data_IF_360336133765
#
_entry.id   IF_360336133765
#
_cell.length_a   1.000
_cell.length_b   1.000
_cell.length_c   1.000
_cell.angle_alpha   90.00
_cell.angle_beta   90.00
_cell.angle_gamma   90.00
#
_symmetry.space_group_name_H-M   'P 1'
#
loop_
_entity.id
_entity.type
_entity.pdbx_description
1 polymer ?
#
# COMPACT_ATOMS: atom_id res chain seq x y z
N UNK A 1 -12.53 13.89 -14.26
CA UNK A 1 -11.58 13.65 -13.06
C UNK A 1 -9.65 13.62 -13.67
N UNK A 2 -9.23 14.39 -13.19
CA UNK A 2 -7.77 14.35 -13.95
C UNK A 2 -6.67 13.14 -13.28
N UNK A 3 -6.16 13.07 -14.44
CA UNK A 3 -5.42 11.55 -14.71
C UNK A 3 -3.99 11.83 -13.57
N UNK A 4 -4.22 10.83 -12.78
CA UNK A 4 -3.17 11.01 -11.73
C UNK A 4 -1.72 10.66 -12.45
N UNK A 5 -1.15 11.24 -13.21
CA UNK A 5 -0.27 11.35 -14.17
C UNK A 5 0.69 10.25 -13.60
N UNK A 6 1.16 9.20 -14.13
CA UNK A 6 2.64 8.22 -13.35
C UNK A 6 3.61 9.06 -12.74
N UNK A 7 3.76 10.38 -13.17
CA UNK A 7 4.87 11.35 -13.00
C UNK A 7 4.75 11.43 -11.91
N UNK A 8 3.23 11.62 -11.24
CA UNK A 8 3.00 12.11 -9.55
C UNK A 8 3.39 11.22 -9.19
N UNK A 9 2.81 10.07 -9.24
CA UNK A 9 3.60 8.42 -8.39
C UNK A 9 5.08 8.29 -8.28
N UNK A 10 5.60 8.67 -9.35
CA UNK A 10 7.34 8.68 -9.40
C UNK A 10 7.61 9.85 -8.32
N UNK A 11 7.11 11.18 -8.49
CA UNK A 11 8.22 12.43 -7.87
C UNK A 11 7.29 11.81 -6.05
N UNK A 12 6.03 11.07 -6.15
CA UNK A 12 6.05 10.99 -4.51
C UNK A 12 6.91 9.81 -4.24
N UNK A 13 7.09 8.83 -4.74
CA UNK A 13 8.01 7.71 -4.68
C UNK A 13 9.55 8.45 -4.06
N UNK A 14 10.04 9.27 -5.31
CA UNK A 14 11.36 9.91 -4.91
C UNK A 14 11.22 10.97 -3.31
N UNK A 15 10.01 11.58 -3.26
CA UNK A 15 10.00 12.27 -2.16
C UNK A 15 9.96 11.49 -0.98
N UNK A 16 9.38 10.22 -0.91
CA UNK A 16 9.50 9.50 0.36
C UNK A 16 10.49 9.20 0.31
N UNK A 17 11.73 8.49 -0.50
CA UNK A 17 12.77 7.87 -0.65
C UNK A 17 14.05 9.10 -0.44
N UNK A 18 13.26 10.44 -0.51
CA UNK A 18 14.32 11.39 -0.20
C UNK A 18 14.38 12.26 1.23
N UNK A 19 13.57 11.59 2.08
CA UNK A 19 13.15 11.87 3.52
C UNK A 19 14.65 11.96 4.54
N UNK A 20 14.71 12.53 5.38
CA UNK A 20 15.77 11.88 6.19
C UNK A 20 15.14 11.76 7.67
N UNK A 21 15.10 10.18 7.62
CA UNK A 21 14.57 10.09 9.14
C UNK A 21 15.52 10.07 10.53
N UNK A 22 15.61 10.75 11.76
CA UNK A 22 13.58 10.75 12.13
C UNK A 22 13.12 12.12 11.67
N UNK A 23 11.96 11.84 11.37
CA UNK A 23 11.38 13.20 10.81
C UNK A 23 10.72 13.91 12.48
N UNK A 24 10.32 14.58 13.06
CA UNK A 24 10.49 15.13 13.71
C UNK A 24 8.83 16.14 13.74
N UNK A 25 7.55 14.94 14.04
CA UNK A 25 6.36 15.96 14.61
C UNK A 25 5.96 16.49 15.59
N UNK A 26 6.31 16.33 16.58
CA UNK A 26 6.63 17.02 17.84
C UNK A 26 7.13 16.91 18.70
N UNK A 27 7.76 17.43 19.98
CA UNK A 27 8.92 16.88 20.80
C UNK A 27 8.87 15.62 21.58
N UNK A 28 7.71 15.04 21.05
CA UNK A 28 8.13 13.72 21.88
C UNK A 28 7.01 12.80 20.49
N UNK A 29 7.11 12.94 19.44
CA UNK A 29 6.67 12.03 18.41
C UNK A 29 7.51 12.42 16.96
N UNK A 30 8.55 11.25 16.71
CA UNK A 30 9.15 11.27 15.44
C UNK A 30 8.87 10.08 14.36
N UNK A 31 8.81 10.33 13.70
CA UNK A 31 8.77 9.28 11.78
C UNK A 31 9.94 8.75 12.05
N UNK A 32 10.18 7.36 12.32
CA UNK A 32 11.53 6.74 12.17
C UNK A 32 11.60 6.48 10.50
N UNK A 33 10.66 6.02 10.03
CA UNK A 33 10.57 5.58 8.75
C UNK A 33 9.64 5.80 7.97
N UNK A 34 9.37 6.11 6.32
CA UNK A 34 8.07 6.11 5.93
C UNK A 34 8.16 5.03 4.42
N UNK A 35 7.41 4.28 4.00
CA UNK A 35 7.61 3.35 2.72
C UNK A 35 6.35 3.31 1.91
N UNK A 36 6.56 3.41 0.30
CA UNK A 36 5.71 3.80 -0.41
C UNK A 36 5.65 2.14 -0.27
N UNK A 37 4.47 1.39 -0.53
CA UNK A 37 4.00 0.29 -0.89
C UNK A 37 2.97 -0.07 -1.74
N UNK A 38 2.30 0.90 -2.17
CA UNK A 38 1.55 0.61 -2.90
C UNK A 38 0.83 1.85 -3.71
N UNK A 39 1.07 1.61 -5.32
CA UNK A 39 0.41 2.50 -6.66
C UNK A 39 -0.87 2.04 -7.23
N UNK A 40 -1.35 2.95 -7.21
CA UNK A 40 -2.75 2.77 -8.03
C UNK A 40 -2.69 3.43 -9.45
N UNK A 41 -3.21 2.95 -10.52
CA UNK A 41 -3.38 3.19 -11.73
C UNK A 41 -4.80 3.55 -12.14
N UNK A 42 -4.96 4.18 -13.10
CA UNK A 42 -6.64 4.70 -13.80
C UNK A 42 -6.92 3.78 -14.32
N UNK A 43 -6.42 2.68 -15.08
CA UNK A 43 -6.44 1.63 -15.03
C UNK A 43 -7.70 0.70 -14.38
N UNK A 44 -7.60 0.77 -13.22
CA UNK A 44 -7.68 0.39 -11.58
C UNK A 44 -6.81 -1.16 -11.04
N UNK A 45 -5.62 -0.53 -11.53
CA UNK A 45 -4.83 -1.51 -11.23
C UNK A 45 -3.72 -1.08 -10.24
N UNK A 46 -3.71 -2.12 -9.01
CA UNK A 46 -3.15 -1.58 -7.99
C UNK A 46 -1.62 -2.43 -7.82
N UNK A 47 -0.23 -2.03 -7.87
CA UNK A 47 0.75 -2.93 -7.87
C UNK A 47 1.89 -2.61 -6.56
N UNK A 48 2.11 -3.29 -5.75
CA UNK A 48 3.17 -3.17 -4.74
C UNK A 48 4.18 -3.16 -5.41
N UNK A 49 5.33 -2.20 -3.92
CA UNK A 49 6.49 -2.26 -4.43
C UNK A 49 7.28 -3.48 -3.91
N UNK A 50 8.85 -3.56 -4.37
CA UNK A 50 9.19 -4.87 -4.23
C UNK A 50 9.52 -4.49 -2.76
N UNK A 51 9.40 -6.44 -2.11
CA UNK A 51 9.72 -6.79 -0.89
C UNK A 51 7.84 -6.87 -0.48
N UNK A 52 6.97 -6.30 -1.31
CA UNK A 52 5.55 -6.04 -0.50
C UNK A 52 4.27 -6.91 -1.02
N UNK A 53 3.47 -7.32 -1.11
CA UNK A 53 2.52 -7.70 -1.19
C UNK A 53 1.13 -7.81 -1.05
N UNK A 54 0.02 -7.99 -1.74
CA UNK A 54 -1.11 -8.02 -1.21
C UNK A 54 -1.36 -9.42 -0.62
N UNK A 55 -1.87 -9.50 0.50
CA UNK A 55 -2.39 -10.73 0.71
C UNK A 55 -3.57 -11.70 0.21
N UNK A 56 -3.33 -13.16 0.47
CA UNK A 56 -4.19 -13.82 -0.20
C UNK A 56 -5.98 -13.91 -0.47
N UNK A 57 -6.29 -13.03 0.55
CA UNK A 57 -7.38 -12.62 0.62
C UNK A 57 -8.34 -11.62 -0.26
N UNK A 58 -7.09 -10.18 -0.50
CA UNK A 58 -7.08 -9.15 -1.25
C UNK A 58 -7.26 -10.12 -3.04
N UNK A 59 -6.22 -10.66 -2.69
CA UNK A 59 -5.79 -11.44 -4.24
C UNK A 59 -7.01 -11.80 -4.99
N UNK A 60 -7.92 -12.44 -3.63
CA UNK A 60 -9.05 -13.04 -4.20
C UNK A 60 -10.19 -12.34 -4.47
N UNK A 61 -10.25 -11.21 -3.50
CA UNK A 61 -11.36 -10.50 -3.53
C UNK A 61 -10.97 -9.68 -4.91
N UNK A 62 -9.96 -8.84 -5.12
CA UNK A 62 -9.92 -7.72 -6.09
C UNK A 62 -9.46 -8.40 -7.42
N UNK A 63 -8.97 -9.58 -7.69
CA UNK A 63 -8.99 -10.68 -8.59
C UNK A 63 -7.26 -10.19 -8.91
N UNK A 64 -6.35 -11.30 -8.97
CA UNK A 64 -5.12 -10.88 -9.16
C UNK A 64 -4.69 -10.21 -10.66
N UNK A 65 -3.78 -9.32 -10.93
CA UNK A 65 -3.11 -9.04 -12.05
C UNK A 65 -2.18 -10.31 -12.81
N UNK A 66 -1.22 -10.82 -11.67
CA UNK A 66 -0.14 -11.65 -11.73
C UNK A 66 -1.13 -13.01 -11.01
N UNK A 67 0.33 -13.78 -11.87
CA UNK A 67 0.05 -15.07 -10.95
C UNK A 67 0.03 -15.09 -9.02
N UNK A 68 -0.94 -15.89 -8.73
CA UNK A 68 -0.15 -15.84 -6.92
C UNK A 68 0.53 -16.97 -6.90
N UNK A 69 2.17 -16.01 -6.06
CA UNK A 69 2.69 -17.01 -6.16
C UNK A 69 3.08 -16.98 -4.28
N UNK A 70 3.28 -18.05 -3.82
CA UNK A 70 3.44 -18.26 -2.27
C UNK A 70 2.24 -17.28 -1.56
N UNK A 71 0.77 -17.48 -2.56
CA UNK A 71 -0.19 -17.16 -1.30
C UNK A 71 -0.28 -15.39 -1.68
N UNK A 72 0.34 -14.94 -2.09
CA UNK A 72 0.22 -13.83 -2.45
C UNK A 72 0.11 -13.12 -3.62
N UNK A 73 -0.20 -12.19 -4.10
CA UNK A 73 -0.44 -11.42 -5.64
C UNK A 73 0.81 -9.72 -5.17
N UNK A 74 1.44 -9.74 -6.48
CA UNK A 74 2.15 -8.19 -6.63
C UNK A 74 0.91 -7.32 -7.17
N UNK A 75 0.01 -8.06 -8.07
CA UNK A 75 -1.28 -6.83 -8.29
C UNK A 75 -2.35 -7.57 -8.08
N UNK A 76 -3.64 -6.21 -7.59
CA UNK A 76 -4.94 -6.20 -8.09
C UNK A 76 -5.68 -5.82 -9.51
N UNK A 77 -6.88 -5.61 -9.46
CA UNK A 77 -7.29 -5.39 -10.53
C UNK A 77 -8.44 -4.95 -10.18
N UNK A 78 -8.44 -3.47 -9.07
CA UNK A 78 -9.01 -3.13 -8.25
C UNK A 78 -8.47 -2.16 -7.44
N UNK A 79 -9.09 -0.80 -7.53
CA UNK A 79 -8.71 -0.11 -6.49
C UNK A 79 -9.74 -0.28 -5.10
N UNK A 80 -8.76 -0.31 -3.77
CA UNK A 80 -9.19 -1.20 -2.90
C UNK A 80 -9.86 -0.22 -2.24
N UNK A 81 -11.47 -0.06 -1.52
CA UNK A 81 -11.70 1.04 -0.38
C UNK A 81 -10.64 1.38 0.36
N UNK A 82 -10.85 2.73 1.02
CA UNK A 82 -9.63 3.21 2.30
C UNK A 82 -9.02 2.06 3.07
N UNK A 83 -7.85 1.97 3.35
CA UNK A 83 -7.17 1.10 4.20
C UNK A 83 -6.00 -0.35 3.71
N UNK A 84 -6.73 -1.25 2.76
CA UNK A 84 -5.79 -1.90 1.97
C UNK A 84 -4.46 -1.52 1.20
N UNK A 85 -3.50 -1.84 1.94
CA UNK A 85 -2.42 -1.63 1.18
C UNK A 85 -2.04 -2.71 1.16
N UNK A 86 -0.45 -3.08 0.22
CA UNK A 86 0.29 -4.41 0.13
C UNK A 86 1.39 -4.01 1.80
N UNK A 87 1.39 -4.78 1.97
CA UNK A 87 2.22 -5.57 3.42
C UNK A 87 3.32 -6.04 2.83
N UNK A 88 4.51 -6.04 4.05
CA UNK A 88 5.75 -6.54 3.92
C UNK A 88 5.48 -8.18 3.78
N UNK A 89 6.10 -9.29 2.77
CA UNK A 89 5.83 -10.15 2.04
C UNK A 89 6.42 -11.06 3.49
N UNK A 90 7.18 -10.82 4.04
CA UNK A 90 7.49 -11.72 5.52
C UNK A 90 6.36 -11.74 6.51
N UNK A 91 5.19 -10.85 6.66
CA UNK A 91 4.24 -10.44 7.59
C UNK A 91 2.89 -10.99 6.41
N UNK A 92 3.02 -11.51 5.49
CA UNK A 92 1.90 -12.34 4.67
C UNK A 92 1.76 -13.45 5.12
N UNK A 93 0.32 -14.10 5.52
CA UNK A 93 -0.18 -15.42 6.04
C UNK A 93 -0.76 -15.90 4.72
N UNK A 94 -0.02 -17.39 4.65
CA UNK A 94 -0.51 -18.11 3.47
C UNK A 94 -1.98 -18.29 3.49
N UNK A 95 -2.56 -18.25 2.00
CA UNK A 95 -3.93 -18.87 1.89
C UNK A 95 -4.68 -20.05 2.99
N UNK A 96 -5.55 -19.22 3.98
CA UNK A 96 -6.20 -20.34 4.89
C UNK A 96 -6.35 -21.38 3.63
N UNK A 97 -6.50 -22.68 4.01
CA UNK A 97 -7.56 -23.91 3.49
C UNK A 97 -8.39 -23.57 3.87
N UNK A 98 -9.83 -24.27 3.97
CA UNK A 98 -10.84 -24.07 4.30
C UNK A 98 -11.05 -24.76 5.66
N UNK A 99 -10.51 -24.10 6.94
CA UNK A 99 -10.86 -23.77 8.86
C UNK A 99 -11.14 -22.27 9.08
N UNK A 100 -11.35 -21.65 9.89
CA UNK A 100 -11.08 -20.56 10.60
C UNK A 100 -10.68 -21.04 11.81
N UNK A 101 -10.01 -19.99 12.40
CA UNK A 101 -9.54 -19.57 13.29
C UNK A 101 -9.32 -17.88 13.53
N UNK A 102 -10.56 -17.31 13.82
CA UNK A 102 -10.41 -15.73 14.62
C UNK A 102 -8.82 -15.21 14.65
N UNK A 103 -7.80 -15.02 14.16
CA UNK A 103 -6.74 -14.09 14.97
C UNK A 103 -7.02 -12.64 15.52
N UNK A 104 -7.41 -12.38 16.45
CA UNK A 104 -7.84 -11.17 17.05
C UNK A 104 -6.91 -9.85 17.72
N UNK A 105 -6.37 -9.49 16.33
CA UNK A 105 -5.28 -9.04 16.82
C UNK A 105 -5.59 -7.44 16.74
N UNK A 106 -5.01 -6.94 17.94
CA UNK A 106 -5.62 -5.64 18.44
C UNK A 106 -4.58 -4.81 17.44
N UNK A 107 -4.81 -4.23 16.25
CA UNK A 107 -4.63 -3.31 15.29
C UNK A 107 -4.82 -1.19 15.49
N UNK A 108 -4.13 -1.16 16.21
CA UNK A 108 -4.58 0.32 16.67
C UNK A 108 -4.22 0.85 14.66
N UNK A 109 -5.01 1.43 13.72
CA UNK A 109 -4.84 1.65 12.54
C UNK A 109 -5.15 3.27 12.41
N UNK A 110 -4.24 4.28 12.22
CA UNK A 110 -3.88 5.66 12.03
C UNK A 110 -4.62 6.17 10.34
N UNK A 111 -5.07 6.62 9.95
CA UNK A 111 -5.73 6.90 8.62
C UNK A 111 -5.42 8.08 8.26
N UNK A 112 -4.39 8.04 7.75
CA UNK A 112 -4.02 9.82 7.21
C UNK A 112 -4.17 10.15 5.60
N UNK A 113 -5.00 11.56 5.49
CA UNK A 113 -5.21 11.62 4.50
C UNK A 113 -4.56 12.97 4.43
N UNK A 114 -3.75 12.46 2.81
CA UNK A 114 -2.81 13.85 2.42
C UNK A 114 -3.48 14.31 1.46
N UNK A 115 -3.68 15.86 1.70
CA UNK A 115 -4.23 16.33 0.66
C UNK A 115 -3.30 17.29 -0.16
N UNK A 116 -2.87 16.95 -1.34
CA UNK A 116 -1.40 17.49 -2.30
C UNK A 116 -2.39 19.34 -2.55
N UNK A 117 -1.63 19.90 -2.64
CA UNK A 117 -1.65 21.79 -2.97
C UNK A 117 -1.97 21.65 -4.45
N UNK A 118 -3.10 22.36 -4.84
CA UNK A 118 -3.37 22.19 -6.78
C UNK A 118 -2.07 22.31 -7.65
N UNK A 119 -1.07 23.45 -6.79
CA UNK A 119 -0.05 23.59 -7.36
C UNK A 119 1.04 22.77 -7.79
N UNK A 120 1.05 20.88 -7.35
CA UNK A 120 2.58 20.52 -7.39
C UNK A 120 1.77 19.65 -8.95
N UNK A 121 0.52 20.22 -9.40
CA UNK A 121 0.10 19.66 -11.17
C UNK A 121 0.80 20.64 -11.78
N UNK A 122 1.58 21.66 -11.47
CA UNK A 122 2.12 22.98 -12.58
C UNK A 122 3.48 22.83 -12.70
#
# INVERSE_FOLDING_TARGET
MTDISTTLIDVLRASVNGLTYPVLISNVLSVTEVKFTTACYPNSTCRCEDQYGWSCDQCLAFESCDNITDDSCGCIKAIPPYGPFCQPITNLTACPTPYPTPENALNLQFTMAITFDSNFNE
#
